data_IF_900684750884
#
_entry.id   IF_900684750884
#
_cell.length_a   1.000
_cell.length_b   1.000
_cell.length_c   1.000
_cell.angle_alpha   90.00
_cell.angle_beta   90.00
_cell.angle_gamma   90.00
#
_symmetry.space_group_name_H-M   'P 1'
#
loop_
_entity.id
_entity.type
_entity.pdbx_description
1 polymer ?
#
# COMPACT_ATOMS: atom_id res chain seq x y z
N UNK A 1 -0.18 31.03 23.51
CA UNK A 1 -1.73 31.45 22.98
C UNK A 1 -1.61 29.93 22.58
N UNK A 2 -3.23 29.16 22.74
CA UNK A 2 -3.40 28.18 22.19
C UNK A 2 -3.18 27.64 21.01
N UNK A 3 -3.02 26.61 20.83
CA UNK A 3 -1.85 26.57 19.42
C UNK A 3 -3.62 25.37 18.67
N UNK A 4 -4.38 26.32 18.26
CA UNK A 4 -5.35 25.39 17.99
C UNK A 4 -5.20 25.07 16.09
N UNK A 5 -5.38 23.77 15.62
CA UNK A 5 -5.72 24.00 14.10
C UNK A 5 -6.64 22.34 13.70
N UNK A 6 -5.99 22.47 12.31
CA UNK A 6 -7.28 20.92 11.84
C UNK A 6 -5.73 20.26 11.04
N UNK A 7 -5.19 18.92 11.49
CA UNK A 7 -4.57 17.80 10.66
C UNK A 7 -5.19 17.07 9.93
N UNK A 8 -5.13 16.92 8.90
CA UNK A 8 -5.37 16.00 7.91
C UNK A 8 -4.50 14.56 7.06
N UNK A 9 -4.71 13.33 7.18
CA UNK A 9 -3.87 12.46 6.72
C UNK A 9 -4.68 11.59 6.04
N UNK A 10 -4.79 10.76 5.07
CA UNK A 10 -4.80 9.43 3.92
C UNK A 10 -4.29 8.87 4.15
N UNK A 11 -5.25 7.75 3.76
CA UNK A 11 -4.96 6.44 3.24
C UNK A 11 -5.20 5.60 2.14
N UNK A 12 -4.46 4.57 1.74
CA UNK A 12 -4.99 3.98 0.51
C UNK A 12 -5.58 2.47 0.92
N UNK A 13 -6.08 1.65 0.27
CA UNK A 13 -6.20 0.28 0.60
C UNK A 13 -5.80 -0.36 0.12
N UNK A 14 -5.48 -1.95 0.02
CA UNK A 14 -4.18 -2.79 -0.65
C UNK A 14 -4.72 -3.10 -2.46
N UNK A 15 -6.21 -2.39 -2.50
CA UNK A 15 -5.97 -2.26 -4.12
C UNK A 15 -5.96 -0.85 -4.63
N UNK A 16 -5.59 -0.09 -4.31
CA UNK A 16 -5.15 1.42 -4.65
C UNK A 16 -4.06 1.21 -5.57
N UNK A 17 -3.55 1.45 -6.67
CA UNK A 17 -2.98 1.43 -7.76
C UNK A 17 -1.56 1.39 -6.97
N UNK A 18 -1.03 2.38 -6.40
CA UNK A 18 -0.04 2.58 -5.85
C UNK A 18 0.08 2.11 -4.62
N UNK A 19 -0.38 1.28 -3.62
CA UNK A 19 -0.49 -0.47 -3.57
C UNK A 19 -0.16 -1.24 -3.65
N UNK A 20 -0.43 -1.61 -4.95
CA UNK A 20 -0.63 -2.29 -5.82
C UNK A 20 1.02 -2.80 -6.71
N UNK A 21 1.56 -1.23 -6.56
CA UNK A 21 2.72 -1.22 -7.27
C UNK A 21 3.76 -1.59 -6.34
N UNK A 22 3.55 -1.27 -4.82
CA UNK A 22 4.47 -1.66 -3.81
C UNK A 22 4.16 -3.02 -3.67
N UNK A 23 2.86 -3.46 -3.50
CA UNK A 23 2.85 -4.92 -2.93
C UNK A 23 3.43 -5.80 -3.93
N UNK A 24 3.57 -5.24 -5.38
CA UNK A 24 4.19 -6.47 -6.65
C UNK A 24 5.90 -6.27 -6.12
N UNK A 25 6.92 -4.77 -5.91
CA UNK A 25 7.49 -4.37 -6.17
C UNK A 25 8.25 -5.29 -4.55
N UNK A 26 7.77 -5.53 -3.91
CA UNK A 26 7.93 -6.32 -2.49
C UNK A 26 7.73 -7.39 -2.71
N UNK A 27 6.59 -8.28 -3.39
CA UNK A 27 7.01 -9.37 -3.72
C UNK A 27 8.42 -9.79 -4.60
N UNK A 28 9.02 -8.86 -5.57
CA UNK A 28 9.88 -9.34 -6.30
C UNK A 28 10.83 -9.38 -5.81
N UNK A 29 11.15 -8.32 -4.40
CA UNK A 29 11.92 -8.55 -3.40
C UNK A 29 12.12 -9.67 -2.66
N UNK A 30 11.13 -9.90 -2.23
CA UNK A 30 11.03 -11.34 -1.22
C UNK A 30 11.08 -12.90 -2.28
N UNK A 31 10.78 -12.99 -3.64
CA UNK A 31 11.22 -13.36 -4.20
C UNK A 31 12.71 -13.75 -4.28
N UNK A 32 13.31 -13.06 -4.61
CA UNK A 32 14.88 -12.99 -4.67
C UNK A 32 15.63 -13.33 -2.73
N UNK A 33 15.27 -12.79 -2.14
CA UNK A 33 15.90 -12.67 -1.20
C UNK A 33 15.59 -14.13 -0.45
N UNK A 34 14.51 -14.60 -0.79
CA UNK A 34 14.46 -15.94 -0.31
C UNK A 34 15.34 -17.65 -0.76
N UNK A 35 15.56 -16.94 -1.81
CA UNK A 35 16.98 -17.53 -2.83
C UNK A 35 18.39 -17.28 -2.87
N UNK A 36 18.39 -16.27 -2.62
CA UNK A 36 19.75 -15.25 -2.67
C UNK A 36 19.55 -13.66 -1.73
N UNK A 37 19.66 -14.11 -0.30
CA UNK A 37 19.74 -13.29 0.52
C UNK A 37 20.79 -12.20 0.54
N UNK A 38 21.70 -12.45 -0.61
CA UNK A 38 22.55 -10.96 -1.35
C UNK A 38 22.25 -10.33 -2.09
N UNK A 39 20.97 -10.96 -2.72
CA UNK A 39 20.70 -10.20 -4.13
C UNK A 39 20.32 -8.69 -3.86
N UNK A 40 21.02 -7.66 -4.57
CA UNK A 40 20.55 -6.24 -4.64
C UNK A 40 19.38 -6.09 -5.89
N UNK A 41 18.31 -5.87 -5.00
CA UNK A 41 16.55 -5.50 -5.95
C UNK A 41 16.56 -3.96 -6.08
N UNK A 42 16.53 -3.59 -7.11
CA UNK A 42 15.57 -2.13 -7.37
C UNK A 42 14.51 -2.66 -7.97
N UNK A 43 13.25 -2.86 -7.73
CA UNK A 43 12.53 -3.07 -8.52
C UNK A 43 11.18 -2.12 -8.36
N UNK A 44 10.80 -1.56 -9.14
CA UNK A 44 10.07 -0.30 -9.69
C UNK A 44 8.53 -0.73 -10.64
N UNK A 45 7.21 -0.40 -9.94
CA UNK A 45 6.46 -1.05 -10.70
C UNK A 45 5.54 0.53 -10.80
N UNK A 46 5.00 0.12 -12.55
CA UNK A 46 3.84 0.82 -12.31
C UNK A 46 2.47 0.16 -12.92
N UNK A 47 1.38 0.64 -12.71
CA UNK A 47 0.48 -0.15 -12.14
C UNK A 47 -0.90 1.12 -13.57
N UNK A 48 -1.56 0.69 -14.67
CA UNK A 48 -2.64 0.96 -14.73
C UNK A 48 -3.93 0.41 -15.44
N UNK A 49 -5.03 0.91 -15.53
CA UNK A 49 -5.83 -0.27 -15.85
C UNK A 49 -5.61 -1.38 -16.83
N UNK A 50 -5.88 -2.51 -16.48
CA UNK A 50 -5.48 -3.76 -17.36
C UNK A 50 -3.74 -4.19 -17.85
N UNK A 51 -2.96 -3.73 -16.84
CA UNK A 51 -1.83 -3.51 -17.29
C UNK A 51 -0.31 -2.91 -16.38
N UNK A 52 0.19 -4.10 -16.12
CA UNK A 52 1.37 -4.02 -15.03
C UNK A 52 2.55 -3.90 -15.57
N UNK A 53 3.33 -2.72 -15.59
CA UNK A 53 4.96 -2.77 -15.64
C UNK A 53 6.07 -2.78 -14.50
N UNK A 54 6.72 -4.04 -14.72
CA UNK A 54 7.60 -3.65 -13.90
C UNK A 54 9.03 -4.04 -14.15
N UNK A 55 9.75 -3.02 -13.75
CA UNK A 55 11.05 -2.15 -14.55
C UNK A 55 12.00 -1.93 -12.80
N UNK A 56 13.41 -1.72 -13.48
CA UNK A 56 14.48 -1.53 -12.24
C UNK A 56 15.62 -2.23 -13.16
N UNK A 57 16.46 -2.63 -11.98
CA UNK A 57 17.73 -3.48 -12.05
C UNK A 57 18.26 -4.03 -10.77
N UNK A 58 18.26 -5.65 -10.87
CA UNK A 58 18.69 -6.12 -10.10
C UNK A 58 19.97 -7.26 -10.21
N UNK A 59 20.62 -7.52 -9.37
CA UNK A 59 21.96 -8.18 -9.35
C UNK A 59 21.77 -10.10 -8.20
N UNK A 60 21.36 -10.53 -8.70
CA UNK A 60 20.90 -11.90 -7.69
C UNK A 60 21.54 -13.42 -9.29
N UNK A 61 21.48 -14.62 -7.91
CA UNK A 61 21.37 -15.91 -8.06
C UNK A 61 19.99 -16.52 -8.64
N UNK A 62 19.07 -15.93 -8.18
CA UNK A 62 18.00 -16.03 -8.02
C UNK A 62 17.32 -15.89 -9.49
N UNK A 63 16.41 -16.87 -9.94
CA UNK A 63 15.57 -17.17 -10.54
C UNK A 63 13.75 -17.01 -9.96
N UNK A 64 13.18 -15.81 -10.52
CA UNK A 64 12.24 -15.46 -10.45
C UNK A 64 11.38 -15.19 -11.89
N UNK A 65 10.10 -16.43 -11.81
CA UNK A 65 9.31 -16.14 -12.57
C UNK A 65 7.89 -14.66 -12.69
N UNK A 66 8.79 -13.37 -12.67
CA UNK A 66 8.29 -12.57 -12.07
C UNK A 66 6.86 -12.23 -13.27
N UNK A 67 6.44 -12.94 -13.91
CA UNK A 67 4.90 -12.50 -14.71
C UNK A 67 3.97 -13.42 -14.14
N UNK A 68 4.15 -14.99 -13.34
CA UNK A 68 3.26 -15.34 -12.28
C UNK A 68 3.43 -14.72 -11.01
N UNK A 69 4.37 -14.32 -10.43
CA UNK A 69 4.05 -13.61 -9.62
C UNK A 69 3.11 -12.29 -9.35
N UNK A 70 3.43 -11.49 -10.41
CA UNK A 70 2.66 -10.20 -11.00
C UNK A 70 1.42 -10.57 -10.74
N UNK A 71 0.49 -11.56 -11.79
CA UNK A 71 -0.57 -11.99 -11.88
C UNK A 71 -1.16 -12.38 -10.05
N UNK A 72 0.16 -13.74 -9.53
CA UNK A 72 -0.37 -13.56 -8.43
C UNK A 72 -1.00 -12.94 -7.39
N UNK A 73 0.12 -11.83 -7.00
CA UNK A 73 0.05 -10.82 -6.02
C UNK A 73 -1.31 -9.70 -6.49
N UNK A 74 -2.29 -9.40 -7.82
CA UNK A 74 -3.14 -8.93 -8.23
C UNK A 74 -4.43 -9.61 -7.92
N UNK A 75 -4.02 -10.71 -8.06
CA UNK A 75 -4.97 -11.81 -7.88
C UNK A 75 -5.58 -12.12 -5.81
N UNK A 76 -4.57 -12.03 -5.54
CA UNK A 76 -4.48 -12.24 -3.84
C UNK A 76 -5.06 -10.60 -3.31
N UNK A 77 -4.90 -9.94 -3.69
CA UNK A 77 -5.77 -8.49 -3.93
C UNK A 77 -6.75 -8.66 -3.64
N UNK A 78 -7.44 -9.25 -4.77
CA UNK A 78 -8.77 -9.78 -5.07
C UNK A 78 -8.88 -8.96 -6.46
N UNK A 79 -8.29 -8.61 -7.32
CA UNK A 79 -8.55 -8.53 -8.61
C UNK A 79 -8.63 -9.24 -9.59
N UNK A 80 -9.63 -10.09 -9.85
CA UNK A 80 -10.06 -11.41 -10.07
C UNK A 80 -11.02 -11.30 -12.02
N UNK A 81 -11.80 -9.90 -12.04
CA UNK A 81 -12.74 -10.10 -12.95
C UNK A 81 -11.77 -8.72 -13.99
N UNK A 82 -12.46 -8.79 -15.19
CA UNK A 82 -12.28 -7.83 -15.59
C UNK A 82 -13.42 -6.42 -15.63
N UNK A 83 -14.28 -6.80 -15.05
CA UNK A 83 -16.05 -5.94 -14.48
C UNK A 83 -15.28 -4.80 -13.19
N UNK A 84 -14.40 -5.10 -12.66
CA UNK A 84 -13.10 -4.13 -11.99
C UNK A 84 -12.53 -3.53 -12.66
N UNK A 85 -12.14 -3.81 -14.30
CA UNK A 85 -11.37 -2.81 -14.75
C UNK A 85 -10.02 -3.24 -14.40
N UNK A 86 -9.64 -4.09 -14.03
CA UNK A 86 -8.49 -4.83 -13.19
C UNK A 86 -8.65 -6.40 -13.02
N UNK A 87 -7.84 -7.47 -13.78
CA UNK A 87 -8.07 -9.05 -13.53
C UNK A 87 -6.78 -9.26 -13.74
N UNK A 88 -6.36 -9.94 -12.57
CA UNK A 88 -4.86 -10.49 -12.73
C UNK A 88 -4.52 -11.86 -13.25
N UNK A 89 -5.66 -12.48 -14.09
CA UNK A 89 -5.81 -13.16 -14.67
C UNK A 89 -5.35 -13.41 -16.31
N UNK A 90 -5.67 -11.84 -16.32
CA UNK A 90 -5.80 -11.57 -17.81
C UNK A 90 -4.99 -10.14 -18.28
N UNK A 91 -4.29 -9.33 -16.95
CA UNK A 91 -3.64 -8.41 -17.36
C UNK A 91 -2.54 -8.26 -18.18
N UNK A 92 -2.12 -7.40 -18.61
CA UNK A 92 -0.98 -7.32 -19.40
C UNK A 92 -0.03 -7.45 -18.55
N UNK A 93 0.99 -8.09 -18.44
CA UNK A 93 2.49 -7.59 -17.99
C UNK A 93 3.66 -7.46 -18.81
N UNK A 94 4.51 -6.41 -18.50
CA UNK A 94 5.31 -5.99 -18.75
C UNK A 94 6.65 -6.11 -18.06
N UNK A 95 7.74 -6.80 -18.38
CA UNK A 95 8.89 -6.69 -17.62
C UNK A 95 9.76 -6.45 -18.17
N UNK A 96 10.84 -5.18 -17.97
CA UNK A 96 11.79 -4.77 -18.04
C UNK A 96 12.96 -4.57 -17.32
N UNK A 97 12.62 -5.40 -16.28
CA UNK A 97 14.04 -5.23 -15.42
C UNK A 97 15.34 -5.84 -16.00
N UNK A 98 16.29 -5.07 -15.50
CA UNK A 98 17.39 -5.03 -16.44
C UNK A 98 18.54 -5.74 -15.25
N UNK A 99 20.14 -5.52 -15.60
CA UNK A 99 21.32 -5.60 -14.64
C UNK A 99 21.45 -4.32 -14.94
N UNK A 100 22.11 -4.10 -12.95
CA UNK A 100 22.97 -2.78 -13.12
C UNK A 100 24.26 -2.33 -13.56
N UNK A 101 23.84 -0.88 -13.89
CA UNK A 101 25.12 -0.80 -14.52
C UNK A 101 26.40 -0.94 -14.05
N UNK A 102 27.66 -1.30 -14.64
CA UNK A 102 29.28 -1.66 -14.28
C UNK A 102 29.28 -0.78 -13.35
N UNK A 103 29.02 0.34 -13.93
CA UNK A 103 29.74 1.66 -13.25
C UNK A 103 29.31 1.88 -11.91
N UNK A 104 28.17 1.97 -11.29
CA UNK A 104 27.40 1.74 -10.21
C UNK A 104 27.50 0.83 -9.07
N UNK A 105 27.82 -0.65 -9.69
CA UNK A 105 28.60 -2.19 -9.07
C UNK A 105 30.12 -1.72 -8.83
N UNK A 106 31.20 -0.78 -9.43
CA UNK A 106 32.21 -0.39 -8.67
C UNK A 106 31.88 0.37 -7.29
N UNK A 107 30.83 1.47 -7.36
CA UNK A 107 30.62 1.82 -6.07
C UNK A 107 29.74 1.11 -4.48
N UNK A 108 29.26 0.36 -4.91
CA UNK A 108 28.64 -0.99 -4.24
C UNK A 108 29.37 -2.03 -3.88
N UNK A 109 30.12 -2.57 -4.84
CA UNK A 109 30.55 -4.35 -4.72
C UNK A 109 31.74 -4.12 -3.83
N UNK A 110 32.35 -4.78 -2.86
CA UNK A 110 33.67 -4.69 -2.45
C UNK A 110 34.02 -6.08 -1.52
N UNK A 111 35.43 -6.41 -1.84
CA UNK A 111 35.80 -7.75 -1.59
C UNK A 111 35.44 -8.32 -0.01
N UNK A 112 35.39 -7.60 0.59
CA UNK A 112 34.64 -8.08 1.77
C UNK A 112 33.52 -7.35 2.20
N UNK A 113 32.58 -8.37 2.02
CA UNK A 113 30.61 -7.89 1.68
C UNK A 113 29.87 -7.71 3.12
N UNK A 114 30.98 -7.46 4.26
CA UNK A 114 30.04 -6.32 5.38
C UNK A 114 30.67 -5.39 5.20
N UNK A 115 31.42 -4.84 3.79
CA UNK A 115 31.68 -3.49 3.62
C UNK A 115 30.80 -2.94 2.14
N UNK A 116 30.39 -4.03 1.62
CA UNK A 116 29.13 -3.77 0.89
C UNK A 116 28.80 -2.31 0.60
N UNK A 117 28.91 -1.06 -0.29
CA UNK A 117 27.82 0.26 -0.22
C UNK A 117 26.36 0.00 -0.62
N UNK A 118 25.89 1.02 -0.48
CA UNK A 118 24.46 1.42 -0.53
C UNK A 118 24.63 1.26 -2.14
N UNK A 119 23.78 1.44 -2.83
CA UNK A 119 23.69 1.67 -4.78
C UNK A 119 23.09 3.09 -4.83
N UNK A 120 22.43 3.65 -4.19
CA UNK A 120 22.38 5.66 -4.14
C UNK A 120 22.94 5.87 -2.70
N UNK A 121 22.34 7.13 -2.60
CA UNK A 121 22.72 8.23 -1.64
C UNK A 121 20.82 8.38 -0.85
N UNK A 122 21.51 8.10 0.70
CA UNK A 122 20.59 8.37 1.39
C UNK A 122 20.60 9.17 3.07
N UNK A 123 19.33 9.80 3.21
CA UNK A 123 19.60 10.64 4.36
C UNK A 123 18.12 10.05 5.06
N UNK A 124 18.06 9.70 6.64
CA UNK A 124 17.06 9.00 7.01
C UNK A 124 16.40 10.28 8.16
N UNK A 125 15.36 10.21 8.27
CA UNK A 125 14.65 10.77 9.57
C UNK A 125 14.03 9.83 10.31
N UNK A 126 13.84 10.29 11.85
CA UNK A 126 13.05 9.58 12.59
C UNK A 126 11.59 10.69 13.26
N UNK A 127 11.03 10.16 13.53
CA UNK A 127 9.53 10.57 14.09
C UNK A 127 8.58 9.59 14.84
N UNK A 128 8.10 10.13 15.98
CA UNK A 128 7.63 9.43 17.05
C UNK A 128 6.72 10.41 17.73
N UNK A 129 5.67 10.17 18.19
CA UNK A 129 4.49 10.54 18.72
C UNK A 129 3.57 9.15 20.01
N UNK A 130 3.25 9.90 20.91
CA UNK A 130 2.41 9.42 22.11
C UNK A 130 0.99 9.47 21.95
N UNK A 131 0.59 9.94 20.78
CA UNK A 131 -0.85 9.94 20.50
C UNK A 131 -1.69 8.34 20.30
N UNK A 132 -1.24 7.74 19.64
CA UNK A 132 -1.22 6.48 20.01
C UNK A 132 -1.01 5.39 20.23
N UNK A 133 -1.01 4.20 20.49
CA UNK A 133 -0.45 3.03 21.26
C UNK A 133 0.75 2.68 20.03
N UNK A 134 0.10 2.80 18.61
CA UNK A 134 1.50 2.73 17.73
C UNK A 134 2.78 3.60 17.61
N UNK A 135 2.48 4.78 18.62
CA UNK A 135 3.65 5.18 18.52
C UNK A 135 3.54 6.40 17.40
N UNK A 136 2.43 6.77 16.30
CA UNK A 136 2.28 7.27 15.53
C UNK A 136 1.30 8.00 15.51
N UNK A 137 1.19 9.22 14.47
CA UNK A 137 0.48 10.63 14.68
C UNK A 137 -1.38 9.96 14.07
N UNK A 138 -2.32 10.38 14.94
CA UNK A 138 -3.78 9.79 15.29
C UNK A 138 -4.18 10.01 13.94
N UNK A 139 -4.62 10.97 12.86
CA UNK A 139 -4.89 11.23 11.81
C UNK A 139 -4.11 10.08 10.87
N UNK A 140 -3.44 9.53 10.53
CA UNK A 140 -2.72 8.77 10.02
C UNK A 140 -2.83 7.24 10.53
N UNK A 141 -3.32 6.85 11.60
CA UNK A 141 -3.06 5.63 12.24
C UNK A 141 -4.63 5.21 11.97
N UNK A 142 -5.50 6.32 12.14
CA UNK A 142 -7.12 6.51 12.00
C UNK A 142 -7.40 6.19 10.60
N UNK A 143 -6.90 6.90 9.55
CA UNK A 143 -6.77 6.64 7.89
C UNK A 143 -6.36 5.05 7.51
N UNK A 144 -5.53 4.72 8.37
CA UNK A 144 -5.15 3.13 7.81
C UNK A 144 -6.06 2.44 8.43
N UNK A 145 -6.69 2.44 9.98
CA UNK A 145 -7.65 1.34 10.33
C UNK A 145 -8.75 1.14 9.37
N UNK A 146 -9.04 2.73 8.59
CA UNK A 146 -10.43 2.37 8.29
C UNK A 146 -10.11 1.35 6.65
N UNK A 147 -9.24 2.10 6.34
CA UNK A 147 -9.03 1.07 4.75
C UNK A 147 -8.15 -0.51 4.75
N UNK A 148 -8.37 -0.78 5.90
CA UNK A 148 -7.63 -1.79 6.46
C UNK A 148 -8.98 -2.58 6.80
N UNK A 149 -9.85 -2.04 7.75
CA UNK A 149 -11.66 -2.33 7.87
C UNK A 149 -12.08 -2.83 6.79
N UNK A 150 -11.97 -1.86 5.57
CA UNK A 150 -12.27 -2.11 4.09
C UNK A 150 -12.34 -3.15 3.61
N UNK A 151 -10.64 -3.75 3.59
CA UNK A 151 -10.05 -4.48 3.01
C UNK A 151 -10.65 -6.04 3.44
N UNK A 152 -10.67 -6.02 4.90
CA UNK A 152 -11.34 -7.06 6.12
C UNK A 152 -12.77 -7.41 5.32
N UNK A 153 -13.47 -6.65 5.68
CA UNK A 153 -15.08 -6.75 5.27
C UNK A 153 -15.14 -7.35 4.11
N UNK A 154 -14.55 -6.79 3.13
CA UNK A 154 -14.34 -7.04 1.23
C UNK A 154 -14.28 -8.47 1.08
N UNK A 155 -12.96 -8.77 1.98
CA UNK A 155 -12.13 -10.29 1.79
C UNK A 155 -12.85 -11.00 2.27
N UNK A 156 -14.08 -10.79 4.01
CA UNK A 156 -15.15 -11.56 4.18
C UNK A 156 -15.92 -12.02 3.74
N UNK A 157 -16.35 -11.27 2.55
CA UNK A 157 -17.45 -11.75 2.30
C UNK A 157 -18.82 -11.03 2.66
N UNK A 158 -18.41 -9.89 3.19
CA UNK A 158 -19.55 -9.50 4.55
C UNK A 158 -20.33 -8.45 3.77
N UNK A 159 -19.71 -7.30 2.60
CA UNK A 159 -20.14 -6.70 1.57
C UNK A 159 -19.74 -6.81 0.20
N UNK A 160 -20.41 -8.13 -0.19
CA UNK A 160 -19.98 -8.48 -1.62
C UNK A 160 -19.44 -7.70 -2.72
N UNK A 161 -20.34 -6.88 -3.07
CA UNK A 161 -20.39 -5.50 -4.11
C UNK A 161 -18.75 -4.56 -3.61
N UNK A 162 -18.45 -4.54 -2.49
CA UNK A 162 -17.05 -3.82 -2.39
C UNK A 162 -15.97 -4.12 -3.18
N UNK A 163 -15.16 -3.63 -4.07
CA UNK A 163 -13.91 -3.69 -4.96
C UNK A 163 -12.69 -3.79 -4.11
N UNK A 164 -11.33 -4.34 -4.45
CA UNK A 164 -10.18 -3.78 -3.82
C UNK A 164 -9.88 -2.16 -3.68
N UNK A 165 -9.89 -1.35 -4.69
CA UNK A 165 -9.35 0.25 -4.29
C UNK A 165 -10.52 0.77 -3.48
N UNK A 166 -9.54 1.23 -2.61
CA UNK A 166 -10.47 2.89 -1.65
C UNK A 166 -9.24 3.62 -0.98
N UNK A 167 -9.97 4.62 -0.50
CA UNK A 167 -9.09 5.60 -0.02
C UNK A 167 -10.17 6.19 1.01
N UNK A 168 -9.22 6.59 2.40
CA UNK A 168 -9.63 6.98 3.53
C UNK A 168 -9.08 8.38 3.57
N UNK A 169 -9.62 9.20 4.66
CA UNK A 169 -8.95 10.72 4.94
C UNK A 169 -9.89 11.18 6.14
N UNK A 170 -8.92 11.61 7.53
CA UNK A 170 -9.66 11.38 8.89
C UNK A 170 -8.64 13.16 8.90
N UNK A 171 -9.81 13.76 9.28
CA UNK A 171 -9.04 15.17 9.87
C UNK A 171 -9.79 15.16 11.45
N UNK A 172 -9.05 15.47 12.32
CA UNK A 172 -8.43 15.58 13.79
C UNK A 172 -8.39 17.19 13.80
N UNK A 173 -9.10 17.54 15.26
CA UNK A 173 -8.80 19.00 15.62
C UNK A 173 -7.85 18.58 16.64
N UNK A 174 -6.67 19.37 16.46
CA UNK A 174 -6.08 19.48 17.88
C UNK A 174 -6.08 21.02 18.47
N UNK A 175 -5.80 21.04 19.98
CA UNK A 175 -5.47 21.79 20.95
C UNK A 175 -4.24 21.84 21.62
N UNK A 176 -3.47 22.91 21.88
CA UNK A 176 -2.44 22.42 22.42
C UNK A 176 -1.28 20.92 21.99
N UNK A 177 -1.06 20.99 20.71
CA UNK A 177 -0.71 19.51 20.20
C UNK A 177 -1.23 18.42 20.69
N UNK A 178 -2.50 18.18 20.98
CA UNK A 178 -2.76 17.19 21.15
C UNK A 178 -4.18 17.08 20.56
N UNK A 179 -4.66 15.65 20.03
CA UNK A 179 -6.04 15.36 19.14
C UNK A 179 -7.22 16.01 20.00
N UNK A 180 -7.93 16.78 19.68
CA UNK A 180 -9.31 16.80 20.95
C UNK A 180 -10.61 16.32 20.40
N UNK A 181 -10.48 16.12 19.57
CA UNK A 181 -11.86 15.63 18.24
C UNK A 181 -11.87 15.41 16.60
N UNK A 182 -12.36 14.73 16.44
CA UNK A 182 -12.46 14.63 15.15
C UNK A 182 -13.96 15.79 14.32
N UNK A 183 -13.32 15.87 13.39
CA UNK A 183 -13.61 17.16 12.45
C UNK A 183 -14.29 16.23 11.27
N UNK A 184 -13.43 15.34 10.36
CA UNK A 184 -14.49 15.16 9.65
C UNK A 184 -13.61 13.74 8.85
N UNK A 185 -14.59 12.45 8.27
CA UNK A 185 -14.00 11.49 7.64
C UNK A 185 -14.55 11.37 6.39
N UNK A 186 -13.51 11.10 5.23
CA UNK A 186 -13.91 10.70 3.94
C UNK A 186 -13.42 9.47 3.59
N UNK A 187 -14.36 8.64 3.18
CA UNK A 187 -14.29 7.39 2.50
C UNK A 187 -14.71 7.01 0.95
N UNK A 188 -13.97 6.80 0.43
CA UNK A 188 -14.03 6.25 -1.45
C UNK A 188 -14.29 4.68 -1.55
N UNK A 189 -14.61 4.31 -1.63
CA UNK A 189 -14.14 2.84 -2.42
C UNK A 189 -14.66 2.84 -3.48
N UNK A 190 -14.10 1.82 -4.44
CA UNK A 190 -15.23 1.10 -5.77
C UNK A 190 -15.84 0.22 -4.91
N UNK A 191 -16.95 -0.02 -5.74
CA UNK A 191 -17.73 -0.37 -5.33
C UNK A 191 -18.32 -1.29 -6.87
N UNK A 192 -19.64 -2.57 -6.83
CA UNK A 192 -20.67 -2.79 -8.31
C UNK A 192 -21.43 -1.75 -8.67
N UNK A 193 -21.62 -1.58 -9.67
CA UNK A 193 -22.51 -1.04 -9.91
C UNK A 193 -24.16 -1.23 -8.82
N UNK A 194 -24.38 -2.22 -9.15
CA UNK A 194 -25.64 -2.70 -8.46
C UNK A 194 -26.47 -2.17 -7.01
N UNK A 195 -24.64 -1.34 -6.17
CA UNK A 195 -25.73 -1.16 -5.04
C UNK A 195 -26.17 0.62 -5.21
N UNK A 196 -27.01 0.63 -4.58
CA UNK A 196 -28.05 2.14 -4.08
C UNK A 196 -26.88 3.29 -3.75
N UNK A 197 -26.31 4.14 -3.65
CA UNK A 197 -25.46 5.54 -2.76
C UNK A 197 -26.30 5.50 -1.33
N UNK A 198 -27.65 4.85 -1.18
CA UNK A 198 -27.86 5.13 0.57
C UNK A 198 -28.03 3.68 1.26
N UNK A 199 -27.58 2.48 0.49
CA UNK A 199 -27.02 1.27 0.98
C UNK A 199 -25.65 1.21 1.11
N UNK A 200 -25.15 2.05 0.45
CA UNK A 200 -23.69 1.74 0.17
C UNK A 200 -23.12 2.83 1.47
N UNK A 201 -23.81 3.97 1.94
CA UNK A 201 -23.56 5.10 2.52
C UNK A 201 -23.75 4.16 4.26
N UNK A 202 -25.25 3.82 4.32
CA UNK A 202 -25.45 2.62 5.34
C UNK A 202 -24.61 1.87 5.77
N UNK A 203 -24.25 0.99 5.32
CA UNK A 203 -23.04 -0.59 5.17
C UNK A 203 -22.15 0.11 5.67
N UNK A 204 -21.30 1.30 4.76
CA UNK A 204 -20.18 1.67 5.37
C UNK A 204 -19.76 2.30 6.29
N UNK A 205 -20.72 2.90 6.98
CA UNK A 205 -21.48 3.50 8.36
C UNK A 205 -21.35 2.57 9.13
N UNK A 206 -22.14 1.14 8.99
CA UNK A 206 -22.19 0.32 9.68
C UNK A 206 -20.92 -1.07 10.28
N UNK A 207 -20.13 -0.84 9.24
CA UNK A 207 -19.47 -2.36 8.68
C UNK A 207 -17.84 -1.48 9.12
N UNK A 208 -17.97 -0.29 8.74
CA UNK A 208 -16.48 0.46 8.42
C UNK A 208 -16.05 1.29 9.57
N UNK A 209 -17.10 1.80 9.85
CA UNK A 209 -16.40 3.23 10.32
C UNK A 209 -17.16 3.20 12.20
N UNK A 210 -18.31 2.75 12.40
CA UNK A 210 -18.73 3.05 13.24
C UNK A 210 -17.80 1.60 14.54
N UNK A 211 -17.44 0.64 13.92
CA UNK A 211 -16.94 -0.68 14.79
C UNK A 211 -15.31 -0.03 15.19
N UNK A 212 -14.52 1.11 14.39
CA UNK A 212 -13.56 1.48 14.72
C UNK A 212 -13.62 2.84 15.69
N UNK A 213 -15.11 3.28 15.86
CA UNK A 213 -15.31 4.19 16.43
C UNK A 213 -14.61 4.42 18.35
N UNK A 214 -14.79 3.20 18.82
CA UNK A 214 -14.74 3.12 19.88
C UNK A 214 -12.82 3.13 20.62
N UNK A 215 -12.39 3.27 19.43
CA UNK A 215 -10.54 3.49 19.47
C UNK A 215 -10.31 5.17 19.43
N UNK A 216 -11.19 6.17 19.28
CA UNK A 216 -11.27 7.77 18.67
C UNK A 216 -11.94 8.49 19.77
N UNK A 217 -12.52 7.62 20.81
CA UNK A 217 -13.02 8.52 22.11
C UNK A 217 -12.03 8.20 23.26
#
# INVERSE_FOLDING_TARGET
MANNYLFTSESVSEGHPDKVADQISDAVLDAILKDDPRGRVACETLIKTGVVVVAGEVTTSAWVDVEALVRKTVLDIGYNSSDMGFDGASCGVVNIIGKQSPDIAQGVDRKDERKQGAGDQGLMFGYATNETDVLMPAPITLAHRLVKKQAEVRKKGRLDWLRPDAKSQVTLRYEDDKPVGLEAVVLSTQHSPDISTKALREAVMEEILKPDRKSVV
#
